data_IF_084466878697
#
_entry.id   IF_084466878697
#
_cell.length_a   1.000
_cell.length_b   1.000
_cell.length_c   1.000
_cell.angle_alpha   90.00
_cell.angle_beta   90.00
_cell.angle_gamma   90.00
#
_symmetry.space_group_name_H-M   'P 1'
#
loop_
_entity.id
_entity.type
_entity.pdbx_description
1 polymer ?
#
# COMPACT_ATOMS: atom_id res chain seq x y z
N UNK A 1 26.27 3.63 65.13
CA UNK A 1 27.11 5.02 63.90
C UNK A 1 27.27 4.78 62.43
N UNK A 2 28.30 3.67 62.82
CA UNK A 2 29.24 3.32 61.62
C UNK A 2 28.49 3.06 60.31
N UNK A 3 27.84 2.31 60.52
CA UNK A 3 26.98 1.20 59.31
C UNK A 3 26.28 2.70 58.13
N UNK A 4 25.37 3.75 59.15
CA UNK A 4 24.72 4.61 58.26
C UNK A 4 25.65 5.58 57.62
N UNK A 5 27.04 6.15 58.12
CA UNK A 5 27.92 6.86 57.37
C UNK A 5 28.76 6.53 56.21
N UNK A 6 28.93 4.76 56.23
CA UNK A 6 28.80 3.81 54.57
C UNK A 6 27.85 4.15 53.85
N UNK A 7 26.98 3.82 54.38
CA UNK A 7 25.70 4.18 53.51
C UNK A 7 25.92 5.51 52.71
N UNK A 8 25.75 6.07 53.57
CA UNK A 8 25.65 7.71 53.16
C UNK A 8 26.95 8.24 51.95
N UNK A 9 28.15 7.12 52.66
CA UNK A 9 28.94 7.72 51.51
C UNK A 9 29.03 6.64 50.47
N UNK A 10 28.39 5.84 50.10
CA UNK A 10 28.19 5.00 49.19
C UNK A 10 26.94 5.49 47.88
N UNK A 11 26.32 6.23 48.78
CA UNK A 11 25.04 7.30 47.83
C UNK A 11 25.56 8.27 47.14
N UNK A 12 27.19 8.58 48.22
CA UNK A 12 27.22 10.10 47.20
C UNK A 12 28.55 9.66 46.13
N UNK A 13 28.96 8.21 46.00
CA UNK A 13 29.23 7.66 44.90
C UNK A 13 28.60 7.50 43.87
N UNK A 14 27.73 7.28 44.00
CA UNK A 14 26.44 6.45 42.83
C UNK A 14 25.87 7.79 42.17
N UNK A 15 25.94 9.21 42.62
CA UNK A 15 26.08 10.51 42.13
C UNK A 15 26.78 11.08 41.30
N UNK A 16 27.70 10.74 41.11
CA UNK A 16 28.62 11.28 40.28
C UNK A 16 28.79 10.65 38.98
N UNK A 17 28.27 9.43 38.35
CA UNK A 17 28.64 9.14 37.39
C UNK A 17 27.61 9.90 35.79
N UNK A 18 28.30 10.81 35.59
CA UNK A 18 27.49 11.80 34.45
C UNK A 18 27.85 11.01 33.38
N UNK A 19 26.73 10.73 32.96
CA UNK A 19 26.38 9.85 31.31
C UNK A 19 26.03 10.70 30.71
N UNK A 20 26.84 11.57 30.53
CA UNK A 20 26.45 13.36 29.18
C UNK A 20 28.02 12.47 28.12
N UNK A 21 27.20 12.45 27.25
CA UNK A 21 28.01 12.66 25.90
C UNK A 21 28.96 13.75 25.69
N UNK A 22 29.35 14.41 26.50
CA UNK A 22 30.39 15.40 26.43
C UNK A 22 31.00 14.79 28.16
N UNK A 23 31.48 13.96 28.59
CA UNK A 23 31.97 13.72 29.35
C UNK A 23 33.29 13.20 28.44
N UNK A 24 34.92 13.42 29.07
CA UNK A 24 36.00 13.07 29.16
C UNK A 24 36.30 11.73 29.00
N UNK A 25 35.61 10.73 29.82
CA UNK A 25 35.94 9.72 29.37
C UNK A 25 35.24 8.90 28.57
N UNK A 26 34.45 9.30 27.81
CA UNK A 26 34.38 8.72 26.50
C UNK A 26 34.42 9.06 25.15
N UNK A 27 35.71 10.30 25.17
CA UNK A 27 36.52 10.59 24.19
C UNK A 27 37.65 9.63 24.11
N UNK A 28 37.51 8.59 22.68
CA UNK A 28 37.97 7.68 22.73
C UNK A 28 39.11 8.29 22.17
N UNK A 29 40.49 8.71 22.61
CA UNK A 29 42.07 8.98 22.29
C UNK A 29 42.22 8.12 21.06
N UNK A 30 41.58 7.26 21.00
CA UNK A 30 41.97 6.78 19.17
C UNK A 30 41.25 6.80 18.37
N UNK A 31 40.45 7.54 18.22
CA UNK A 31 40.14 8.46 16.81
C UNK A 31 40.85 9.51 16.53
N UNK A 32 42.18 9.90 17.02
CA UNK A 32 42.68 10.90 16.90
C UNK A 32 43.92 10.32 15.96
N UNK A 33 44.50 8.88 16.01
CA UNK A 33 45.52 8.25 15.66
C UNK A 33 45.15 7.94 14.34
N UNK A 34 43.64 6.94 14.23
CA UNK A 34 42.78 6.47 13.01
C UNK A 34 42.60 8.17 12.06
N UNK A 35 43.10 8.71 10.79
CA UNK A 35 42.82 9.36 10.40
C UNK A 35 41.57 8.78 9.81
N UNK A 36 40.20 9.39 9.84
CA UNK A 36 39.26 9.36 9.27
C UNK A 36 39.08 7.99 8.26
N UNK A 37 38.42 7.10 7.93
CA UNK A 37 38.74 5.83 7.42
C UNK A 37 38.12 6.94 6.06
N UNK A 38 38.71 6.94 4.91
CA UNK A 38 38.25 7.72 3.27
C UNK A 38 37.13 7.11 2.74
N UNK A 39 36.23 6.84 3.89
CA UNK A 39 35.38 6.11 2.91
C UNK A 39 34.50 7.27 2.31
N UNK A 40 35.00 6.93 1.08
CA UNK A 40 34.33 7.35 0.15
C UNK A 40 33.09 6.72 -0.15
N UNK A 41 31.61 7.61 0.19
CA UNK A 41 30.44 6.70 -0.23
C UNK A 41 30.47 6.84 -1.80
N UNK A 42 30.76 5.18 -1.78
CA UNK A 42 30.62 4.75 -3.33
C UNK A 42 29.67 4.87 -3.76
N UNK A 43 28.26 4.55 -3.13
CA UNK A 43 26.89 4.82 -3.54
C UNK A 43 26.57 6.32 -2.77
N UNK A 44 26.95 7.03 -3.49
CA UNK A 44 25.85 8.33 -3.50
C UNK A 44 24.57 8.33 -3.97
N UNK A 45 23.67 8.04 -2.94
CA UNK A 45 22.29 8.15 -3.61
C UNK A 45 21.83 9.51 -4.39
N UNK A 46 22.40 9.07 -5.88
CA UNK A 46 21.51 9.63 -6.94
C UNK A 46 20.17 10.25 -6.74
N UNK A 47 20.11 11.81 -6.04
CA UNK A 47 19.12 12.79 -6.01
C UNK A 47 18.38 12.50 -7.65
N UNK A 48 17.12 11.63 -7.62
CA UNK A 48 16.41 12.33 -8.54
C UNK A 48 16.27 13.58 -9.21
N UNK A 49 16.72 14.35 -10.18
CA UNK A 49 16.89 15.60 -10.34
C UNK A 49 15.03 15.84 -10.86
N UNK A 50 14.44 16.15 -9.79
CA UNK A 50 13.01 16.54 -9.45
C UNK A 50 12.85 17.72 -10.03
N UNK A 51 12.44 17.92 -11.20
CA UNK A 51 12.08 19.28 -12.12
C UNK A 51 11.08 19.28 -12.79
N UNK A 52 9.95 20.01 -13.09
CA UNK A 52 8.64 19.95 -14.53
C UNK A 52 9.63 19.71 -15.90
N UNK A 53 9.09 18.68 -16.42
CA UNK A 53 9.97 18.61 -17.45
C UNK A 53 8.36 18.40 -18.90
N UNK A 54 8.67 18.87 -20.04
CA UNK A 54 7.88 18.41 -20.84
C UNK A 54 6.10 18.92 -20.75
N UNK A 55 5.92 19.85 -20.02
CA UNK A 55 4.60 20.18 -19.37
C UNK A 55 3.38 20.35 -20.63
N UNK A 56 3.71 20.75 -21.91
CA UNK A 56 3.01 20.94 -23.35
C UNK A 56 2.77 19.56 -23.99
N UNK A 57 3.48 18.33 -23.56
CA UNK A 57 2.42 17.32 -23.87
C UNK A 57 1.25 16.95 -24.15
N UNK A 58 0.91 16.56 -25.42
CA UNK A 58 -0.56 16.31 -25.49
C UNK A 58 -0.30 14.58 -25.29
N UNK A 59 -1.14 14.33 -24.32
CA UNK A 59 -1.10 12.76 -23.77
C UNK A 59 -2.30 11.93 -24.26
N UNK A 60 -1.83 10.97 -24.79
CA UNK A 60 -2.96 9.51 -25.61
C UNK A 60 -3.85 9.48 -24.22
N UNK A 61 -4.77 9.61 -24.01
CA UNK A 61 -5.86 9.28 -22.93
C UNK A 61 -7.18 8.33 -23.52
N UNK A 62 -7.06 8.21 -24.97
CA UNK A 62 -7.99 7.25 -25.10
C UNK A 62 -7.96 5.74 -24.20
N UNK A 63 -6.66 5.18 -23.53
CA UNK A 63 -6.88 3.54 -23.04
C UNK A 63 -7.45 3.94 -22.04
N UNK A 64 -8.32 5.00 -21.68
CA UNK A 64 -9.31 4.68 -20.30
C UNK A 64 -10.43 3.54 -20.72
N UNK A 65 -10.35 2.44 -20.37
CA UNK A 65 -11.02 1.95 -20.65
C UNK A 65 -11.35 1.07 -19.06
N UNK A 66 -12.40 0.88 -18.83
CA UNK A 66 -13.25 0.14 -17.45
C UNK A 66 -13.71 -1.51 -18.40
N UNK A 67 -12.50 -2.37 -17.45
CA UNK A 67 -12.70 -4.00 -17.64
C UNK A 67 -12.89 -4.50 -16.20
N UNK A 68 -13.61 -4.38 -15.48
CA UNK A 68 -13.94 -4.35 -14.29
C UNK A 68 -13.53 -5.92 -13.96
N UNK A 69 -13.85 -6.69 -14.80
CA UNK A 69 -13.35 -8.34 -14.92
C UNK A 69 -12.02 -8.81 -14.94
N UNK A 70 -11.20 -7.54 -14.66
CA UNK A 70 -9.68 -8.16 -14.70
C UNK A 70 -8.66 -7.29 -13.34
N UNK A 71 -9.91 -5.94 -12.95
CA UNK A 71 -9.09 -4.90 -12.21
C UNK A 71 -8.54 -5.64 -11.10
N UNK A 72 -9.73 -6.66 -10.38
CA UNK A 72 -9.10 -7.35 -8.82
C UNK A 72 -7.41 -8.12 -9.18
N UNK A 73 -7.77 -8.86 -9.89
CA UNK A 73 -6.35 -9.66 -10.28
C UNK A 73 -5.02 -8.82 -10.40
N UNK A 74 -5.16 -8.23 -11.59
CA UNK A 74 -4.22 -6.92 -11.67
C UNK A 74 -3.35 -6.16 -11.09
N UNK A 75 -4.76 -5.74 -10.25
CA UNK A 75 -4.52 -4.54 -9.54
C UNK A 75 -4.62 -2.91 -9.83
N UNK A 76 -4.92 -3.12 -11.17
CA UNK A 76 -5.35 -2.18 -12.15
C UNK A 76 -6.70 -1.01 -11.68
N UNK A 77 -7.02 -0.80 -10.35
CA UNK A 77 -8.10 0.14 -9.74
C UNK A 77 -7.71 1.69 -10.46
N UNK A 78 -6.82 2.05 -11.40
CA UNK A 78 -6.57 3.43 -11.14
C UNK A 78 -7.24 4.41 -12.44
N UNK A 79 -7.21 3.29 -13.48
CA UNK A 79 -7.96 4.11 -14.66
C UNK A 79 -9.27 3.64 -14.88
N UNK A 80 -10.19 4.68 -15.19
CA UNK A 80 -11.76 4.33 -14.93
C UNK A 80 -12.26 5.34 -15.32
N UNK A 81 -13.09 5.51 -15.70
CA UNK A 81 -14.58 6.48 -16.65
C UNK A 81 -15.16 6.79 -15.38
N UNK A 82 -14.76 8.10 -15.25
CA UNK A 82 -15.55 9.06 -14.12
C UNK A 82 -15.58 10.12 -14.75
N UNK A 83 -17.13 10.75 -14.41
CA UNK A 83 -17.33 11.79 -15.34
C UNK A 83 -18.38 13.03 -14.25
N UNK A 84 -18.16 12.61 -12.99
CA UNK A 84 -19.04 13.39 -11.53
C UNK A 84 -18.14 14.65 -11.50
N UNK A 85 -19.31 15.66 -11.24
CA UNK A 85 -18.60 16.86 -10.74
C UNK A 85 -18.42 16.72 -9.34
N UNK A 86 -18.05 15.99 -8.97
CA UNK A 86 -17.26 16.06 -7.44
C UNK A 86 -18.26 16.50 -6.44
N UNK A 87 -19.85 16.09 -6.39
CA UNK A 87 -20.90 16.26 -5.47
C UNK A 87 -20.72 15.64 -4.49
N UNK A 88 -21.31 15.35 -3.25
CA UNK A 88 -21.04 14.80 -2.44
C UNK A 88 -22.38 14.35 -2.45
N UNK A 89 -22.79 12.99 -2.51
CA UNK A 89 -24.23 12.12 -2.71
C UNK A 89 -24.75 11.29 -1.64
N UNK A 90 -23.69 11.06 -0.92
CA UNK A 90 -23.45 9.46 0.34
C UNK A 90 -22.37 9.84 1.40
N UNK A 91 -22.80 9.10 2.61
CA UNK A 91 -21.81 8.82 3.59
C UNK A 91 -22.24 7.42 4.39
N UNK A 92 -21.35 6.91 4.00
CA UNK A 92 -21.97 5.18 4.86
C UNK A 92 -20.76 5.20 6.18
N UNK A 93 -21.58 5.45 7.30
CA UNK A 93 -20.71 5.44 8.64
C UNK A 93 -20.57 3.87 9.59
N UNK A 94 -19.63 4.41 9.92
CA UNK A 94 -18.93 3.01 11.16
C UNK A 94 -18.49 3.76 12.09
N UNK A 95 -17.94 2.73 13.10
CA UNK A 95 -17.37 3.56 14.12
C UNK A 95 -15.90 3.61 14.04
N UNK A 96 -14.76 4.85 14.56
CA UNK A 96 -14.15 5.22 13.98
C UNK A 96 -12.86 4.20 14.26
N UNK A 97 -11.75 4.88 12.60
CA UNK A 97 -10.78 3.58 12.55
C UNK A 97 -9.64 4.90 12.68
N UNK A 98 -8.36 4.18 13.38
CA UNK A 98 -7.35 4.85 13.48
C UNK A 98 -6.68 5.29 11.94
N UNK A 99 -6.12 6.36 12.42
CA UNK A 99 -5.62 7.01 10.78
C UNK A 99 -4.93 6.37 9.45
N UNK A 100 -4.11 5.27 10.37
CA UNK A 100 -2.82 4.65 9.15
C UNK A 100 -3.74 3.43 8.54
N UNK A 101 -4.71 2.93 9.79
CA UNK A 101 -5.43 2.03 9.02
C UNK A 101 -6.85 2.07 7.93
N UNK A 102 -6.88 3.62 7.52
CA UNK A 102 -7.74 4.26 6.65
C UNK A 102 -6.80 4.69 5.31
N UNK A 103 -5.76 4.29 5.55
CA UNK A 103 -4.88 4.69 4.02
C UNK A 103 -4.76 3.17 2.86
N UNK A 104 -5.21 2.11 4.06
CA UNK A 104 -4.27 0.40 3.31
C UNK A 104 -5.32 0.23 2.79
N UNK A 105 -6.40 -0.23 3.28
CA UNK A 105 -8.16 -0.82 3.06
C UNK A 105 -9.22 -0.23 2.36
N UNK A 106 -9.81 -1.00 1.75
CA UNK A 106 -10.73 -0.58 0.53
C UNK A 106 -12.07 -0.99 1.09
N UNK A 107 -13.36 -0.53 0.15
CA UNK A 107 -14.25 -1.22 0.93
C UNK A 107 -14.80 -2.13 -0.38
N UNK A 108 -14.99 -3.01 -0.23
CA UNK A 108 -15.95 -4.22 -1.29
C UNK A 108 -16.82 -3.56 -1.68
N UNK A 109 -17.17 -3.73 -3.25
CA UNK A 109 -17.97 -3.67 -3.47
C UNK A 109 -19.05 -4.91 -4.15
N UNK A 110 -20.16 -4.92 -3.72
CA UNK A 110 -21.35 -5.95 -4.33
C UNK A 110 -22.41 -5.46 -4.93
N UNK A 111 -22.43 -5.96 -6.21
CA UNK A 111 -23.02 -5.15 -7.15
C UNK A 111 -23.28 -3.14 -6.79
N UNK A 112 -24.40 -2.73 -6.16
CA UNK A 112 -24.38 -1.33 -5.95
C UNK A 112 -23.99 -1.29 -4.27
N UNK A 113 -23.95 -2.55 -3.55
CA UNK A 113 -23.95 -2.39 -2.33
C UNK A 113 -22.11 -2.34 -1.60
N UNK A 114 -22.42 -1.40 -0.51
CA UNK A 114 -20.55 -1.32 0.28
C UNK A 114 -20.61 -2.23 1.22
N UNK A 115 -19.79 -2.86 0.99
CA UNK A 115 -18.84 -3.75 2.55
C UNK A 115 -18.23 -2.87 3.20
N UNK A 116 -17.98 -3.20 4.25
CA UNK A 116 -16.94 -2.72 5.09
C UNK A 116 -16.74 -2.72 6.83
N UNK A 117 -15.53 -2.34 7.30
CA UNK A 117 -15.51 -3.19 8.78
C UNK A 117 -15.59 -1.85 9.71
N UNK A 118 -15.76 -2.59 11.00
CA UNK A 118 -15.52 -0.95 11.71
C UNK A 118 -14.20 -1.51 12.91
N UNK A 119 -13.94 -0.28 13.75
CA UNK A 119 -12.94 -0.77 14.44
C UNK A 119 -12.66 -1.86 15.42
N UNK A 120 -14.13 -2.71 15.84
CA UNK A 120 -13.91 -3.86 16.41
C UNK A 120 -14.23 -5.04 15.31
N UNK A 121 -13.75 -4.75 14.56
CA UNK A 121 -14.04 -6.20 13.12
C UNK A 121 -15.07 -6.35 13.00
N UNK A 122 -16.23 -5.41 13.38
CA UNK A 122 -17.80 -6.15 12.90
C UNK A 122 -17.77 -5.58 11.30
N UNK A 123 -18.38 -6.50 10.35
CA UNK A 123 -18.73 -6.72 9.09
C UNK A 123 -19.75 -5.65 9.20
N UNK A 124 -20.07 -4.60 8.28
CA UNK A 124 -21.39 -3.99 7.91
C UNK A 124 -21.48 -4.06 6.24
N UNK A 125 -22.73 -4.55 6.10
CA UNK A 125 -22.87 -4.46 4.62
C UNK A 125 -24.30 -2.88 4.19
N UNK A 126 -24.30 -2.47 3.59
CA UNK A 126 -24.72 -1.05 3.16
C UNK A 126 -25.30 -1.03 1.65
N UNK A 127 -26.54 -0.88 1.86
CA UNK A 127 -27.23 -0.63 0.17
C UNK A 127 -27.03 0.73 -0.27
N UNK A 128 -27.23 0.80 -1.38
CA UNK A 128 -27.08 2.07 -2.25
C UNK A 128 -27.24 3.05 -1.26
N UNK A 129 -28.15 2.86 -0.69
CA UNK A 129 -29.32 4.50 0.22
C UNK A 129 -28.52 4.44 1.39
N UNK A 130 -27.42 3.79 1.60
CA UNK A 130 -26.85 4.35 3.19
C UNK A 130 -27.42 3.13 4.24
N UNK A 131 -28.40 2.82 3.88
CA UNK A 131 -28.75 2.01 4.68
C UNK A 131 -28.14 0.48 5.27
N UNK A 132 -28.08 -0.06 6.47
CA UNK A 132 -27.00 -0.93 7.07
C UNK A 132 -28.18 -2.06 6.63
N UNK A 133 -27.66 -3.01 5.93
CA UNK A 133 -28.76 -4.25 5.21
C UNK A 133 -28.66 -5.43 6.83
N UNK A 134 -27.17 -5.54 6.85
CA UNK A 134 -26.76 -6.52 7.86
C UNK A 134 -25.16 -5.37 8.75
N UNK A 135 -25.45 -5.91 10.26
CA UNK A 135 -24.16 -5.80 10.58
C UNK A 135 -23.68 -7.39 11.65
N UNK A 136 -22.59 -7.56 11.49
CA UNK A 136 -22.40 -8.94 11.84
C UNK A 136 -20.42 -9.26 12.38
N UNK A 137 -20.51 -9.62 13.64
CA UNK A 137 -19.13 -9.84 14.53
C UNK A 137 -18.76 -11.14 14.65
N UNK A 138 -17.83 -11.51 13.63
CA UNK A 138 -17.41 -12.64 13.92
C UNK A 138 -15.91 -13.27 15.20
N UNK A 139 -15.84 -12.31 15.93
CA UNK A 139 -14.76 -12.32 17.30
C UNK A 139 -14.89 -11.83 18.11
N UNK A 140 -14.35 -12.97 19.10
CA UNK A 140 -14.27 -13.19 20.85
C UNK A 140 -14.09 -11.76 21.64
N UNK A 141 -14.56 -11.36 22.70
CA UNK A 141 -14.22 -10.42 22.97
C UNK A 141 -12.94 -10.23 23.69
N UNK A 142 -11.88 -11.29 23.34
CA UNK A 142 -10.34 -10.56 23.52
C UNK A 142 -10.19 -10.81 22.02
N UNK A 143 -10.35 -11.04 21.25
CA UNK A 143 -10.27 -10.48 19.58
C UNK A 143 -10.25 -9.15 19.45
N UNK A 144 -11.86 -8.25 19.80
CA UNK A 144 -11.93 -7.58 19.68
C UNK A 144 -11.67 -5.86 20.38
N UNK A 145 -10.52 -6.73 21.00
CA UNK A 145 -9.25 -5.83 21.81
C UNK A 145 -8.13 -5.46 21.22
N UNK A 146 -7.91 -6.08 20.02
CA UNK A 146 -6.73 -6.15 18.96
C UNK A 146 -7.31 -5.38 17.92
N UNK A 147 -8.33 -4.74 17.58
CA UNK A 147 -8.60 -4.43 16.44
C UNK A 147 -8.86 -4.76 15.01
N UNK A 148 -9.12 -5.77 14.62
CA UNK A 148 -8.50 -6.98 13.96
C UNK A 148 -8.93 -5.46 12.56
N UNK A 149 -7.96 -5.95 11.58
CA UNK A 149 -8.08 -5.10 10.62
C UNK A 149 -8.64 -5.94 9.55
N UNK A 150 -9.72 -6.05 8.29
CA UNK A 150 -9.82 -6.59 7.38
C UNK A 150 -9.82 -6.97 6.46
N UNK A 151 -9.26 -7.77 5.10
CA UNK A 151 -9.34 -7.82 3.96
C UNK A 151 -10.49 -8.61 3.12
N UNK A 152 -10.96 -7.99 2.33
CA UNK A 152 -12.75 -8.85 1.51
C UNK A 152 -11.89 -9.14 0.37
N UNK A 153 -12.67 -10.43 -0.13
CA UNK A 153 -12.89 -10.50 -1.67
C UNK A 153 -14.48 -11.22 -1.84
N UNK A 154 -14.99 -10.70 -2.66
CA UNK A 154 -16.09 -11.72 -2.95
C UNK A 154 -16.58 -12.59 -4.31
N UNK A 155 -17.00 -13.84 -3.74
CA UNK A 155 -16.84 -14.81 -4.29
C UNK A 155 -18.57 -16.12 -4.50
N UNK A 156 -19.34 -15.43 -5.68
CA UNK A 156 -20.73 -16.11 -5.68
C UNK A 156 -21.20 -15.52 -4.16
N UNK A 157 -21.90 -16.37 -3.56
CA UNK A 157 -22.81 -15.65 -2.55
C UNK A 157 -21.79 -15.77 -0.89
N UNK A 158 -20.96 -15.44 -1.26
CA UNK A 158 -19.74 -15.68 0.10
C UNK A 158 -18.90 -14.08 -0.28
N UNK A 159 -18.70 -14.17 0.75
CA UNK A 159 -17.36 -12.78 1.68
C UNK A 159 -16.38 -13.75 1.92
N UNK A 160 -15.16 -13.63 1.48
CA UNK A 160 -13.90 -14.37 2.33
C UNK A 160 -13.28 -13.26 2.92
N UNK A 161 -12.38 -13.31 3.98
CA UNK A 161 -11.85 -12.35 4.80
C UNK A 161 -11.06 -13.11 5.40
N UNK A 162 -9.65 -12.42 5.49
CA UNK A 162 -8.44 -12.17 6.23
C UNK A 162 -8.18 -11.12 7.05
N UNK A 163 -7.68 -11.40 7.96
CA UNK A 163 -7.50 -10.35 9.31
C UNK A 163 -6.08 -10.30 9.61
N UNK A 164 -5.65 -9.02 10.01
CA UNK A 164 -4.44 -8.93 10.91
C UNK A 164 -3.77 -9.75 12.32
N UNK A 165 -5.36 -10.43 12.68
CA UNK A 165 -4.68 -11.25 13.92
C UNK A 165 -4.66 -12.96 13.76
N UNK A 166 -4.46 -12.73 12.69
CA UNK A 166 -4.09 -14.37 12.24
C UNK A 166 -5.50 -15.41 12.03
N UNK A 167 -6.74 -14.83 11.59
CA UNK A 167 -8.09 -15.41 11.54
C UNK A 167 -8.55 -15.19 9.90
N UNK A 168 -9.21 -16.23 9.41
CA UNK A 168 -9.61 -16.41 8.32
C UNK A 168 -11.13 -17.09 7.86
N UNK A 169 -12.07 -16.14 7.36
CA UNK A 169 -13.52 -17.51 7.45
C UNK A 169 -14.15 -16.55 6.33
N UNK A 170 -14.80 -17.49 6.41
CA UNK A 170 -16.13 -17.18 5.24
C UNK A 170 -17.26 -16.79 5.54
N UNK A 171 -18.19 -15.76 5.13
CA UNK A 171 -19.33 -15.33 5.59
C UNK A 171 -20.01 -15.50 4.45
N UNK A 172 -21.62 -15.64 4.44
CA UNK A 172 -22.68 -15.52 3.85
C UNK A 172 -23.09 -13.89 3.30
N UNK A 173 -22.62 -13.56 2.16
CA UNK A 173 -23.29 -12.33 2.08
C UNK A 173 -24.36 -11.71 2.21
N UNK A 174 -25.45 -12.62 1.98
CA UNK A 174 -27.07 -11.84 2.21
C UNK A 174 -27.18 -11.95 3.14
N UNK A 175 -26.62 -12.32 4.26
CA UNK A 175 -26.87 -12.20 6.43
C UNK A 175 -25.92 -11.91 6.80
N UNK A 176 -24.73 -12.22 6.16
CA UNK A 176 -23.25 -12.19 7.15
C UNK A 176 -23.23 -12.98 8.08
N UNK A 177 -23.53 -14.30 8.15
CA UNK A 177 -23.58 -15.63 8.76
C UNK A 177 -22.11 -16.52 8.65
N UNK A 178 -21.80 -17.05 9.83
CA UNK A 178 -20.51 -17.85 9.35
C UNK A 178 -20.59 -18.61 8.11
N UNK A 179 -20.02 -19.43 7.27
CA UNK A 179 -19.92 -20.12 6.80
C UNK A 179 -19.15 -21.39 7.56
N UNK A 180 -17.67 -20.53 7.62
CA UNK A 180 -16.40 -21.75 8.40
C UNK A 180 -15.60 -20.64 8.72
N UNK A 181 -14.75 -20.82 9.89
CA UNK A 181 -13.69 -20.05 10.09
C UNK A 181 -12.76 -21.00 10.71
N UNK A 182 -11.05 -20.21 10.46
CA UNK A 182 -10.12 -21.14 10.47
C UNK A 182 -8.98 -19.87 11.26
N UNK A 183 -7.96 -20.38 11.55
CA UNK A 183 -6.40 -19.71 12.40
C UNK A 183 -5.43 -20.43 11.53
N UNK A 184 -4.26 -19.20 11.05
CA UNK A 184 -3.20 -19.00 10.85
C UNK A 184 -2.43 -19.37 11.90
N UNK A 185 -1.03 -19.52 11.38
CA UNK A 185 -0.09 -19.48 12.37
C UNK A 185 0.29 -17.77 12.83
N UNK A 186 0.64 -16.94 11.63
CA UNK A 186 1.19 -15.73 11.68
C UNK A 186 -0.21 -14.97 10.71
N UNK A 187 -0.12 -13.42 11.39
CA UNK A 187 -0.86 -12.65 10.68
C UNK A 187 -1.00 -12.23 9.63
N UNK A 188 -2.18 -12.11 8.75
CA UNK A 188 -1.80 -11.83 7.34
C UNK A 188 -1.96 -10.20 6.77
N UNK A 189 -0.80 -9.79 5.98
CA UNK A 189 -0.28 -8.64 5.54
C UNK A 189 -0.35 -8.53 3.96
N UNK A 190 -1.38 -8.82 3.38
CA UNK A 190 -1.87 -8.92 2.31
C UNK A 190 -3.12 -8.56 1.82
N UNK A 191 -3.64 -7.86 0.75
CA UNK A 191 -4.87 -8.32 0.38
C UNK A 191 -5.33 -9.88 -0.48
N UNK A 192 -6.67 -10.07 0.00
CA UNK A 192 -6.88 -11.61 -0.42
C UNK A 192 -7.01 -11.64 -2.19
N UNK A 193 -6.37 -12.49 -3.17
CA UNK A 193 -6.72 -12.60 -4.51
C UNK A 193 -7.42 -14.17 -4.50
N UNK A 194 -8.17 -14.20 -5.65
CA UNK A 194 -8.76 -15.53 -5.51
C UNK A 194 -8.81 -15.76 -7.42
N UNK A 195 -8.59 -17.31 -7.69
CA UNK A 195 -8.51 -17.95 -8.86
C UNK A 195 -9.09 -19.25 -8.50
N UNK A 196 -10.09 -19.16 -9.45
CA UNK A 196 -11.52 -20.49 -10.10
C UNK A 196 -11.99 -20.76 -8.54
N UNK A 197 -11.66 -21.74 -7.79
CA UNK A 197 -11.84 -22.44 -6.43
C UNK A 197 -10.73 -22.29 -4.94
N UNK A 198 -9.82 -20.96 -5.71
CA UNK A 198 -8.74 -20.76 -4.70
C UNK A 198 -8.33 -19.41 -4.13
N UNK A 199 -8.18 -19.20 -3.08
CA UNK A 199 -7.64 -17.42 -2.75
C UNK A 199 -6.30 -17.69 -2.49
N UNK A 200 -5.39 -16.40 -2.48
CA UNK A 200 -4.00 -16.16 -2.08
C UNK A 200 -4.10 -15.04 -1.18
N UNK A 201 -3.14 -15.63 0.23
CA UNK A 201 -2.75 -14.24 1.03
C UNK A 201 -1.39 -14.80 1.56
N UNK A 202 -0.55 -14.07 2.09
CA UNK A 202 0.66 -13.45 2.23
C UNK A 202 0.74 -12.93 3.59
N UNK A 203 1.14 -14.28 4.42
CA UNK A 203 1.37 -13.58 5.62
C UNK A 203 2.71 -12.36 6.47
N UNK A 204 2.54 -12.29 7.90
CA UNK A 204 3.81 -11.89 8.16
C UNK A 204 5.34 -12.05 7.90
N UNK A 205 5.35 -13.43 7.97
CA UNK A 205 6.46 -14.64 8.02
C UNK A 205 7.00 -14.59 6.28
N UNK A 206 6.36 -13.78 5.26
CA UNK A 206 6.78 -13.61 3.83
C UNK A 206 6.48 -15.18 3.08
N UNK A 207 5.36 -15.58 4.14
CA UNK A 207 4.82 -17.18 3.51
C UNK A 207 3.30 -16.42 2.76
N UNK A 208 3.60 -17.18 1.20
CA UNK A 208 2.31 -17.31 0.17
C UNK A 208 1.66 -18.03 0.52
N UNK A 209 0.28 -18.55 0.95
CA UNK A 209 -0.37 -19.52 1.16
C UNK A 209 -2.05 -19.39 0.01
N UNK A 210 -1.95 -20.40 0.31
CA UNK A 210 -3.34 -20.91 -1.04
C UNK A 210 -4.62 -21.83 0.05
N UNK A 211 -5.21 -21.66 -0.37
CA UNK A 211 -7.12 -21.97 0.38
C UNK A 211 -7.73 -22.47 -0.90
N UNK A 212 -8.37 -23.42 -0.09
CA UNK A 212 -9.95 -23.51 -0.66
C UNK A 212 -10.81 -22.61 -0.19
N UNK A 213 -11.82 -22.08 -1.16
CA UNK A 213 -12.95 -20.76 -1.05
C UNK A 213 -14.31 -22.54 -0.10
N UNK A 214 -13.66 -23.19 -0.52
CA UNK A 214 -15.16 -23.99 0.32
C UNK A 214 -15.24 -24.38 1.37
N UNK A 215 -13.99 -24.68 2.44
CA UNK A 215 -13.77 -24.85 3.51
C UNK A 215 -12.99 -24.13 3.88
N UNK A 216 -12.06 -23.20 3.57
CA UNK A 216 -10.79 -22.74 4.02
C UNK A 216 -9.19 -24.36 3.73
N UNK A 217 -9.91 -25.13 3.87
CA UNK A 217 -8.21 -25.91 3.58
C UNK A 217 -6.99 -25.37 3.22
N UNK A 218 -6.23 -25.55 3.36
CA UNK A 218 -4.65 -25.35 2.73
C UNK A 218 -4.51 -26.11 1.25
N UNK A 219 -4.23 -25.39 0.25
CA UNK A 219 -3.93 -26.02 -0.72
C UNK A 219 -2.19 -26.55 -0.59
N UNK A 220 -1.75 -25.44 -0.27
CA UNK A 220 -0.28 -25.48 -0.68
C UNK A 220 0.53 -24.49 0.51
N UNK A 221 1.27 -23.94 0.79
CA UNK A 221 1.95 -22.63 0.91
C UNK A 221 3.31 -22.28 0.63
N UNK A 222 3.75 -21.53 0.55
CA UNK A 222 5.31 -21.08 -0.03
C UNK A 222 6.07 -20.37 0.69
N UNK A 223 6.91 -20.50 1.88
CA UNK A 223 7.40 -19.86 2.63
C UNK A 223 8.93 -19.03 1.46
N UNK A 224 8.53 -17.44 1.98
CA UNK A 224 10.18 -17.12 1.07
C UNK A 224 10.98 -16.87 1.98
N UNK A 225 12.04 -16.09 1.84
CA UNK A 225 12.92 -15.61 2.68
C UNK A 225 12.22 -14.39 3.77
N UNK A 226 12.83 -14.44 4.91
CA UNK A 226 12.22 -13.59 5.91
C UNK A 226 13.43 -13.24 6.50
N UNK A 227 12.54 -11.99 6.68
CA UNK A 227 13.76 -10.39 7.35
C UNK A 227 12.92 -10.58 9.15
N UNK A 228 13.72 -9.76 9.56
CA UNK A 228 13.75 -9.47 11.06
C UNK A 228 12.51 -7.98 11.40
N UNK A 229 12.21 -7.53 9.96
CA UNK A 229 11.68 -6.26 10.09
C UNK A 229 10.14 -6.82 9.65
N UNK A 230 9.16 -6.65 10.57
CA UNK A 230 7.90 -6.56 10.33
C UNK A 230 7.52 -5.57 8.90
N UNK A 231 7.18 -5.60 8.07
CA UNK A 231 6.68 -4.15 7.23
C UNK A 231 5.14 -4.00 7.72
N UNK A 232 5.32 -2.72 7.73
CA UNK A 232 4.02 -2.00 7.56
C UNK A 232 3.51 -1.54 6.63
N UNK A 233 4.39 -1.83 5.28
CA UNK A 233 3.22 -2.20 4.13
C UNK A 233 2.56 -3.17 3.63
N UNK A 234 1.25 -3.02 3.33
CA UNK A 234 0.75 -4.67 2.56
C UNK A 234 1.52 -5.06 1.39
N UNK A 235 2.02 -6.41 1.22
CA UNK A 235 2.42 -6.94 0.66
C UNK A 235 1.58 -6.93 -0.94
N UNK A 236 1.78 -7.27 -1.74
CA UNK A 236 1.25 -6.85 -3.18
C UNK A 236 0.92 -8.54 -3.57
N UNK A 237 -0.06 -8.67 -4.45
CA UNK A 237 -0.10 -9.93 -4.80
C UNK A 237 -1.02 -9.77 -6.39
N UNK A 238 -0.78 -10.27 -7.27
CA UNK A 238 -0.94 -10.23 -9.19
C UNK A 238 -1.48 -11.66 -9.36
N UNK A 239 -2.86 -11.74 -9.86
CA UNK A 239 -3.35 -13.23 -10.77
C UNK A 239 -3.33 -12.83 -12.04
N UNK A 240 -2.26 -13.84 -12.89
CA UNK A 240 -2.03 -13.50 -14.01
C UNK A 240 -2.45 -15.13 -14.54
N UNK A 241 -3.20 -15.45 -15.31
CA UNK A 241 -3.39 -16.34 -16.46
C UNK A 241 -3.62 -18.10 -15.18
N UNK A 242 -2.24 -18.58 -15.03
CA UNK A 242 -1.78 -19.72 -13.72
C UNK A 242 -1.16 -19.55 -13.25
N UNK A 243 -0.33 -17.87 -12.97
CA UNK A 243 0.53 -17.59 -11.98
C UNK A 243 -0.40 -16.45 -10.98
N UNK A 244 0.49 -16.29 -9.48
CA UNK A 244 0.74 -15.63 -8.50
C UNK A 244 1.48 -15.05 -8.37
N UNK A 245 1.85 -13.57 -8.51
CA UNK A 245 3.34 -12.75 -8.51
C UNK A 245 2.88 -12.06 -7.49
N UNK A 246 4.11 -11.91 -6.71
CA UNK A 246 3.97 -11.14 -5.20
C UNK A 246 5.27 -10.66 -5.08
N UNK A 247 5.45 -9.69 -3.88
CA UNK A 247 6.49 -9.28 -3.20
C UNK A 247 6.13 -9.56 -1.94
N UNK A 248 7.56 -9.24 -1.19
CA UNK A 248 7.84 -10.05 0.40
C UNK A 248 8.21 -8.47 0.93
N UNK A 249 8.62 -8.51 2.16
CA UNK A 249 8.88 -7.78 3.12
C UNK A 249 10.39 -6.74 2.76
N UNK A 250 11.53 -7.73 2.04
CA UNK A 250 12.27 -7.15 1.35
C UNK A 250 12.26 -7.28 0.31
N UNK A 251 11.55 -6.72 -0.51
CA UNK A 251 11.18 -6.49 -1.73
C UNK A 251 10.82 -7.40 -3.10
N UNK A 252 11.60 -8.58 -3.17
CA UNK A 252 11.79 -9.68 -3.20
C UNK A 252 10.30 -10.22 -4.48
N UNK A 253 10.27 -9.92 -6.11
CA UNK A 253 9.07 -9.96 -6.67
C UNK A 253 9.22 -11.63 -6.90
N UNK A 254 8.30 -12.36 -6.59
CA UNK A 254 8.10 -14.22 -6.84
C UNK A 254 7.15 -14.01 -7.49
N UNK A 255 7.15 -15.16 -8.84
CA UNK A 255 6.18 -16.09 -9.25
C UNK A 255 6.35 -17.63 -9.16
N UNK A 256 5.04 -18.39 -8.55
CA UNK A 256 4.86 -18.80 -8.62
C UNK A 256 3.27 -20.03 -9.26
N UNK A 257 3.08 -21.21 -9.99
CA UNK A 257 2.73 -21.55 -10.19
C UNK A 257 1.08 -21.87 -9.72
N UNK A 258 0.14 -21.37 -9.97
CA UNK A 258 -1.29 -21.45 -9.11
C UNK A 258 -1.55 -22.98 -8.58
N UNK A 259 -1.38 -23.90 -9.03
CA UNK A 259 -1.72 -25.85 -9.29
C UNK A 259 -0.74 -25.78 -8.11
N UNK A 260 0.46 -25.94 -8.76
CA UNK A 260 1.37 -26.74 -7.51
C UNK A 260 2.21 -25.77 -6.53
N UNK A 261 2.22 -24.95 -6.23
CA UNK A 261 2.99 -23.74 -5.35
C UNK A 261 3.72 -23.78 -5.55
N UNK A 262 4.88 -24.30 -6.75
CA UNK A 262 6.21 -24.16 -7.51
C UNK A 262 6.84 -22.98 -7.82
N UNK A 263 7.97 -22.16 -7.46
CA UNK A 263 8.19 -20.93 -8.27
C UNK A 263 8.86 -21.58 -9.38
N UNK A 264 7.62 -20.22 -10.29
CA UNK A 264 8.39 -19.86 -11.98
C UNK A 264 9.38 -19.35 -11.85
N UNK A 265 9.65 -18.30 -11.07
CA UNK A 265 10.88 -17.17 -11.33
C UNK A 265 10.96 -16.81 -10.14
N UNK A 266 12.11 -16.01 -9.80
CA UNK A 266 12.39 -14.80 -8.30
C UNK A 266 13.20 -13.79 -8.96
N UNK A 267 12.83 -12.80 -8.61
CA UNK A 267 14.01 -11.54 -8.78
C UNK A 267 13.74 -10.71 -7.54
N UNK A 268 15.32 -10.94 -6.98
CA UNK A 268 15.54 -9.65 -6.18
C UNK A 268 15.82 -8.41 -6.33
N UNK A 269 14.93 -7.80 -5.78
CA UNK A 269 15.14 -6.39 -5.99
C UNK A 269 16.12 -5.50 -5.15
N UNK A 270 16.88 -6.07 -4.41
CA UNK A 270 18.13 -5.95 -3.18
C UNK A 270 19.00 -6.21 -3.47
N UNK A 271 20.25 -5.29 -3.53
CA UNK A 271 21.27 -6.02 -3.13
C UNK A 271 21.37 -6.54 -1.91
N UNK A 272 22.10 -7.95 -1.95
CA UNK A 272 22.68 -8.25 -0.15
C UNK A 272 23.87 -7.75 0.75
N UNK A 273 24.18 -6.58 0.30
CA UNK A 273 25.17 -5.55 0.65
C UNK A 273 24.22 -4.81 1.89
N UNK A 274 23.14 -4.85 1.78
CA UNK A 274 22.56 -3.59 2.05
C UNK A 274 21.45 -3.86 3.15
N UNK A 275 21.69 -4.80 4.00
CA UNK A 275 20.87 -5.90 5.15
C UNK A 275 20.79 -5.33 6.22
N UNK A 276 21.50 -3.47 6.14
CA UNK A 276 21.32 -2.88 7.55
C UNK A 276 20.39 -1.87 6.84
N UNK A 277 20.08 -1.33 5.80
CA UNK A 277 19.30 -0.58 5.36
C UNK A 277 17.18 -0.94 5.51
N UNK A 278 17.26 -2.50 5.41
CA UNK A 278 15.93 -2.77 5.45
C UNK A 278 14.81 -2.18 6.23
N UNK A 279 15.20 -1.86 7.27
CA UNK A 279 14.10 -0.92 7.68
C UNK A 279 13.28 -0.14 7.26
N UNK A 280 13.49 0.50 6.68
CA UNK A 280 13.15 1.56 5.58
C UNK A 280 12.03 1.22 3.98
N UNK A 281 12.74 -0.21 3.69
CA UNK A 281 12.12 -0.04 2.53
C UNK A 281 10.66 -0.39 2.01
N UNK A 282 10.23 0.19 1.08
CA UNK A 282 8.85 0.09 0.25
C UNK A 282 9.03 0.18 -0.79
N UNK A 283 7.72 -0.82 -1.54
CA UNK A 283 7.40 -0.88 -2.59
C UNK A 283 6.04 -0.53 -2.86
N UNK A 284 5.75 0.29 -3.67
CA UNK A 284 4.50 0.25 -4.29
C UNK A 284 3.58 -0.92 -4.58
N UNK A 285 3.09 -0.73 -4.56
CA UNK A 285 1.56 -2.52 -5.44
C UNK A 285 2.30 -2.49 -6.83
N UNK A 286 2.25 -4.24 -6.99
CA UNK A 286 2.08 -4.77 -8.34
C UNK A 286 1.05 -4.28 -9.16
N UNK A 287 1.16 -3.94 -10.52
CA UNK A 287 0.02 -3.53 -11.18
C UNK A 287 0.39 -4.17 -12.45
N UNK A 288 -0.35 -4.87 -12.97
CA UNK A 288 -0.11 -5.99 -14.49
C UNK A 288 -1.01 -5.25 -15.65
N UNK A 289 -0.50 -5.07 -16.88
CA UNK A 289 -1.16 -4.86 -17.99
C UNK A 289 -1.48 -6.52 -18.65
N UNK A 290 -1.06 -7.78 -17.75
CA UNK A 290 -1.29 -8.94 -18.22
C UNK A 290 -0.23 -9.75 -18.98
N UNK A 291 0.62 -8.64 -19.42
CA UNK A 291 1.94 -8.95 -19.99
C UNK A 291 3.31 -8.67 -18.98
N UNK A 292 3.04 -7.28 -18.69
CA UNK A 292 4.31 -6.64 -17.58
C UNK A 292 3.36 -6.69 -16.78
N UNK A 293 4.51 -6.86 -15.44
CA UNK A 293 4.53 -6.34 -14.07
C UNK A 293 5.06 -4.94 -13.85
N UNK A 294 4.39 -3.78 -13.29
CA UNK A 294 4.89 -2.46 -13.43
C UNK A 294 5.08 -2.06 -11.66
N UNK A 295 5.78 -1.23 -10.75
CA UNK A 295 6.28 -1.25 -9.34
C UNK A 295 7.03 -0.40 -9.26
N UNK A 296 7.36 0.40 -8.51
CA UNK A 296 8.42 1.30 -7.93
C UNK A 296 8.53 0.81 -6.59
N UNK A 297 9.81 1.29 -6.07
CA UNK A 297 10.42 1.17 -4.68
C UNK A 297 10.58 3.14 -3.89
N UNK A 298 11.20 2.76 -3.22
CA UNK A 298 11.90 4.30 -2.38
C UNK A 298 13.09 4.25 -2.68
N UNK A 299 13.94 3.57 -3.41
CA UNK A 299 15.24 3.30 -3.67
C UNK A 299 15.83 4.01 -5.07
N UNK A 300 15.00 4.90 -5.76
CA UNK A 300 14.53 5.61 -6.97
C UNK A 300 14.70 4.56 -8.00
N UNK A 301 13.91 3.75 -7.97
CA UNK A 301 13.50 2.65 -9.17
C UNK A 301 12.22 2.02 -9.51
N UNK A 302 11.64 2.21 -10.71
CA UNK A 302 10.83 1.99 -11.40
C UNK A 302 10.82 1.00 -11.97
N UNK A 303 10.28 -0.07 -11.79
CA UNK A 303 10.63 -1.69 -12.71
C UNK A 303 9.71 -1.86 -13.77
N UNK A 304 9.75 -2.35 -14.56
CA UNK A 304 8.91 -3.06 -15.85
C UNK A 304 9.32 -4.22 -15.76
N UNK A 305 8.96 -5.21 -15.84
CA UNK A 305 9.25 -6.75 -15.99
C UNK A 305 8.33 -7.84 -16.41
N UNK A 306 9.14 -8.45 -17.39
CA UNK A 306 8.24 -9.44 -18.23
C UNK A 306 7.55 -10.72 -17.32
N UNK A 307 6.19 -10.81 -16.91
CA UNK A 307 5.52 -11.29 -16.39
C UNK A 307 5.81 -13.35 -16.68
N UNK A 308 6.30 -13.69 -17.78
CA UNK A 308 6.73 -15.11 -18.22
C UNK A 308 7.92 -15.44 -17.10
N UNK A 309 9.05 -14.78 -17.93
CA UNK A 309 10.08 -14.90 -17.52
C UNK A 309 10.51 -14.10 -16.21
N UNK A 310 10.01 -13.16 -15.99
CA UNK A 310 10.51 -12.55 -14.23
C UNK A 310 12.03 -11.40 -14.62
N UNK A 311 11.96 -11.62 -16.38
CA UNK A 311 13.47 -10.69 -16.79
C UNK A 311 13.01 -9.08 -16.53
N UNK A 312 13.60 -7.77 -15.91
CA UNK A 312 13.68 -6.84 -15.96
C UNK A 312 13.33 -6.26 -17.66
N UNK A 313 12.68 -5.74 -18.09
CA UNK A 313 12.45 -4.84 -19.60
C UNK A 313 13.34 -3.76 -19.77
N UNK A 314 12.74 -2.83 -18.38
CA UNK A 314 13.06 -1.59 -18.20
C UNK A 314 13.38 -1.62 -16.60
N UNK A 315 14.47 0.15 -15.97
CA UNK A 315 14.03 0.24 -15.04
C UNK A 315 14.20 2.19 -15.39
N UNK A 316 13.85 2.86 -14.37
CA UNK A 316 13.53 4.25 -14.73
C UNK A 316 13.99 4.94 -13.41
N UNK A 317 14.66 6.26 -12.74
CA UNK A 317 14.73 6.95 -11.56
C UNK A 317 13.80 7.70 -10.83
N UNK A 318 13.24 6.73 -10.74
CA UNK A 318 11.86 7.22 -9.66
C UNK A 318 11.66 6.67 -8.50
N UNK A 319 11.29 7.54 -7.31
CA UNK A 319 11.07 7.18 -5.73
C UNK A 319 9.52 7.43 -5.62
N UNK A 320 8.75 6.33 -6.11
CA UNK A 320 7.13 6.40 -5.65
C UNK A 320 7.01 5.17 -4.20
N UNK A 321 6.25 5.15 -3.80
CA UNK A 321 5.28 4.29 -2.86
C UNK A 321 3.91 4.05 -3.42
N UNK A 322 3.80 4.76 -4.53
CA UNK A 322 1.95 4.70 -4.61
C UNK A 322 1.94 4.06 -6.30
N UNK A 323 0.98 3.03 -6.04
CA UNK A 323 0.35 2.26 -6.59
C UNK A 323 0.24 3.02 -8.42
N UNK A 324 1.00 2.39 -9.27
CA UNK A 324 1.22 2.89 -10.49
C UNK A 324 -0.67 3.07 -10.92
N UNK A 325 -0.50 3.92 -12.27
CA UNK A 325 -1.87 3.53 -12.79
C UNK A 325 -1.06 3.52 -14.53
N UNK A 326 -2.10 2.36 -15.37
CA UNK A 326 -1.95 2.56 -16.59
C UNK A 326 -3.15 2.90 -17.36
N UNK A 327 -2.59 3.41 -18.58
CA UNK A 327 -3.67 3.79 -19.22
C UNK A 327 -3.23 3.90 -20.64
N UNK A 328 -3.63 2.94 -21.56
CA UNK A 328 -3.15 2.48 -23.04
C UNK A 328 -1.60 2.06 -22.99
N UNK A 329 -0.85 3.34 -23.67
CA UNK A 329 0.93 3.25 -23.66
C UNK A 329 1.56 3.99 -22.78
N UNK A 330 0.61 4.46 -21.50
CA UNK A 330 1.11 5.64 -20.31
C UNK A 330 0.96 4.40 -19.41
N UNK A 331 1.56 4.79 -18.33
CA UNK A 331 2.10 4.71 -17.41
C UNK A 331 1.99 5.95 -16.39
N UNK A 332 1.41 6.32 -15.46
CA UNK A 332 1.59 7.55 -14.37
C UNK A 332 1.81 6.93 -13.15
N UNK A 333 2.47 7.64 -12.17
CA UNK A 333 2.82 7.62 -10.60
C UNK A 333 3.33 9.10 -10.06
N UNK A 334 2.72 8.77 -8.80
CA UNK A 334 3.32 9.95 -7.84
C UNK A 334 3.92 9.57 -7.14
N UNK A 335 5.55 10.68 -7.18
CA UNK A 335 6.56 10.68 -6.38
C UNK A 335 6.17 11.13 -4.80
N UNK A 336 6.77 10.68 -3.78
CA UNK A 336 6.74 11.51 -2.28
C UNK A 336 6.90 12.28 -2.14
N UNK A 337 7.21 12.93 -3.17
CA UNK A 337 7.82 14.80 -3.40
C UNK A 337 6.36 15.30 -3.77
N UNK A 338 5.32 14.52 -4.65
CA UNK A 338 4.44 15.33 -5.49
C UNK A 338 4.84 15.45 -6.77
N UNK A 339 5.24 14.58 -7.18
CA UNK A 339 5.66 14.90 -8.80
C UNK A 339 4.83 13.92 -9.46
N UNK A 340 4.05 14.15 -10.37
CA UNK A 340 3.51 13.01 -11.24
C UNK A 340 4.34 12.72 -12.46
N UNK A 341 5.01 11.43 -12.77
CA UNK A 341 5.20 11.47 -13.52
C UNK A 341 4.55 10.94 -15.00
N UNK A 342 4.33 10.69 -16.17
CA UNK A 342 4.18 10.04 -17.25
C UNK A 342 5.02 9.85 -18.07
N UNK A 343 5.10 7.61 -17.94
CA UNK A 343 5.90 7.19 -18.62
C UNK A 343 5.47 6.44 -19.67
N UNK A 344 6.27 6.24 -20.97
CA UNK A 344 6.22 5.39 -21.55
C UNK A 344 6.27 4.02 -21.33
N UNK A 345 4.86 3.62 -21.13
CA UNK A 345 5.32 2.07 -20.79
C UNK A 345 5.86 0.89 -21.66
N UNK A 346 6.44 1.15 -22.84
CA UNK A 346 7.32 0.02 -23.38
C UNK A 346 9.03 0.39 -23.18
N UNK A 347 9.15 1.54 -23.20
CA UNK A 347 10.38 1.93 -22.67
C UNK A 347 10.97 2.27 -21.60
N UNK A 348 9.94 2.91 -20.50
CA UNK A 348 10.32 3.40 -19.62
C UNK A 348 10.59 4.98 -19.55
N UNK A 349 10.81 5.48 -20.46
CA UNK A 349 11.12 6.81 -20.89
C UNK A 349 10.01 7.76 -19.90
N UNK A 350 10.87 8.52 -19.53
CA UNK A 350 10.01 9.82 -18.36
C UNK A 350 9.85 10.95 -19.32
N UNK A 351 8.74 10.81 -20.04
CA UNK A 351 8.14 11.72 -21.09
C UNK A 351 7.07 12.89 -20.58
N UNK A 352 7.35 12.95 -19.38
CA UNK A 352 6.40 14.16 -18.65
C UNK A 352 6.55 13.96 -16.86
N UNK A 353 6.85 15.34 -16.32
CA UNK A 353 6.94 15.77 -14.83
C UNK A 353 5.78 16.94 -14.72
N UNK A 354 5.22 16.58 -13.61
CA UNK A 354 4.31 17.84 -13.27
C UNK A 354 4.24 17.59 -11.75
N UNK A 355 4.72 18.95 -11.27
CA UNK A 355 4.59 19.47 -9.77
C UNK A 355 3.38 19.46 -9.37
N UNK A 356 2.54 18.38 -8.58
CA UNK A 356 1.46 18.70 -8.22
C UNK A 356 1.57 19.40 -6.92
N UNK A 357 2.58 19.59 -6.01
CA UNK A 357 2.38 20.59 -4.82
C UNK A 357 2.82 22.36 -4.66
N UNK A 358 3.11 22.68 -6.72
CA UNK A 358 3.82 23.99 -6.54
C UNK A 358 2.93 25.03 -6.18
N UNK A 359 1.23 25.02 -5.69
CA UNK A 359 0.98 26.15 -5.12
C UNK A 359 1.36 25.76 -3.52
N UNK A 360 1.94 25.00 -2.70
CA UNK A 360 2.25 25.11 -1.59
C UNK A 360 3.55 26.04 -0.96
N UNK A 361 2.82 26.52 0.25
CA UNK A 361 4.29 27.10 0.43
C UNK A 361 5.00 26.37 1.01
N UNK A 362 6.37 26.54 0.78
CA UNK A 362 7.39 25.82 1.03
C UNK A 362 7.50 25.03 2.31
N UNK A 363 7.23 25.50 3.52
CA UNK A 363 7.30 24.64 4.96
C UNK A 363 5.93 23.83 4.72
N UNK A 364 4.62 24.14 4.61
CA UNK A 364 3.74 23.24 4.29
C UNK A 364 4.40 22.06 3.18
N UNK A 365 5.22 22.13 2.02
CA UNK A 365 4.87 21.23 1.28
C UNK A 365 5.74 20.10 1.52
N UNK A 366 7.07 20.45 2.55
CA UNK A 366 7.83 19.77 3.61
C UNK A 366 7.25 18.89 4.44
N UNK A 367 6.05 19.06 4.53
CA UNK A 367 5.03 18.13 5.43
C UNK A 367 3.87 17.37 4.65
N UNK A 368 3.66 17.49 3.62
CA UNK A 368 2.74 16.72 2.91
C UNK A 368 3.18 16.13 1.71
N UNK A 369 2.45 14.93 1.68
CA UNK A 369 3.25 13.90 0.90
C UNK A 369 1.67 13.05 0.33
N UNK A 370 1.57 12.67 -0.59
CA UNK A 370 0.51 12.04 -1.48
C UNK A 370 -0.01 10.98 -0.97
N UNK A 371 -1.19 11.05 -1.01
CA UNK A 371 -1.56 9.23 -0.20
C UNK A 371 -1.83 8.55 -1.56
N UNK A 372 -2.56 8.89 -2.26
CA UNK A 372 -2.82 8.13 -3.92
C UNK A 372 -3.53 8.79 -4.67
N UNK A 373 -3.74 8.24 -5.88
CA UNK A 373 -4.50 8.77 -6.99
C UNK A 373 -5.21 7.85 -7.69
N UNK A 374 -6.26 8.42 -8.62
CA UNK A 374 -6.84 7.34 -9.73
C UNK A 374 -6.94 8.89 -10.55
N UNK A 375 -7.08 8.14 -11.73
CA UNK A 375 -7.42 8.95 -12.67
C UNK A 375 -8.95 8.42 -13.97
N UNK A 376 -9.85 9.69 -14.29
CA UNK A 376 -10.98 9.44 -13.96
C UNK A 376 -11.17 10.39 -15.80
N UNK A 377 -10.92 9.77 -16.80
CA UNK A 377 -11.53 10.77 -17.88
C UNK A 377 -10.45 11.45 -18.17
N UNK A 378 -10.22 12.63 -18.33
CA UNK A 378 -9.27 13.22 -18.50
C UNK A 378 -8.48 13.95 -17.44
N UNK A 379 -9.19 13.49 -15.84
CA UNK A 379 -8.21 14.30 -14.46
C UNK A 379 -7.68 13.31 -13.85
N UNK A 380 -6.88 13.71 -12.94
CA UNK A 380 -6.20 13.06 -12.01
C UNK A 380 -6.83 13.94 -10.71
N UNK A 381 -7.37 12.59 -10.18
CA UNK A 381 -7.84 12.69 -8.22
C UNK A 381 -6.97 12.53 -7.59
N UNK A 382 -5.82 13.62 -6.80
CA UNK A 382 -5.41 13.26 -5.61
C UNK A 382 -5.83 13.28 -4.35
N UNK A 383 -5.43 12.37 -2.94
CA UNK A 383 -5.24 12.37 -1.92
C UNK A 383 -4.32 13.01 -1.31
N UNK A 384 -4.21 13.65 -0.44
CA UNK A 384 -2.48 14.58 0.32
C UNK A 384 -2.70 13.78 1.91
N UNK A 385 -1.91 13.40 2.58
CA UNK A 385 -1.61 13.59 4.01
C UNK A 385 -2.77 14.73 4.83
N UNK A 386 -2.51 15.89 4.19
CA UNK A 386 -3.51 17.31 4.64
C UNK A 386 -5.33 16.97 4.80
N UNK A 387 -4.92 15.86 4.45
CA UNK A 387 -7.11 15.35 4.38
C UNK A 387 -7.57 16.08 3.47
N UNK A 388 -6.35 16.86 2.07
CA UNK A 388 -7.28 16.86 0.76
C UNK A 388 -7.63 16.43 -0.50
N UNK A 389 -8.84 16.76 -1.05
CA UNK A 389 -8.43 15.77 -2.50
C UNK A 389 -8.44 16.97 -3.17
N UNK A 390 -7.12 16.76 -4.01
CA UNK A 390 -6.86 17.98 -5.65
C UNK A 390 -6.89 17.05 -6.62
N UNK A 391 -8.25 17.84 -7.24
CA UNK A 391 -8.71 17.36 -8.83
C UNK A 391 -7.49 18.63 -9.47
N UNK A 392 -6.59 17.63 -10.88
CA UNK A 392 -6.34 17.96 -11.61
C UNK A 392 -6.80 17.63 -13.28
N UNK A 393 -6.25 18.43 -14.72
CA UNK A 393 -7.18 18.45 -15.41
C UNK A 393 -5.32 17.60 -16.03
N UNK A 394 -5.08 16.49 -16.92
CA UNK A 394 -4.23 16.46 -17.05
C UNK A 394 -3.41 16.18 -18.14
N UNK A 395 -4.17 17.28 -19.06
CA UNK A 395 -3.46 17.60 -20.12
C UNK A 395 -2.74 18.95 -20.12
N UNK A 396 -3.21 19.96 -18.98
CA UNK A 396 -2.63 21.27 -19.13
C UNK A 396 -1.83 21.15 -17.32
N UNK A 397 -2.17 20.31 -16.42
CA UNK A 397 -1.71 19.95 -15.26
C UNK A 397 -2.48 21.33 -14.59
N UNK A 398 -3.38 21.87 -15.15
CA UNK A 398 -4.65 22.80 -14.10
C UNK A 398 -5.17 22.26 -13.02
N UNK A 399 -5.14 23.29 -12.04
CA UNK A 399 -6.01 22.88 -11.04
C UNK A 399 -7.33 23.10 -10.95
N UNK A 400 -8.44 21.88 -11.17
CA UNK A 400 -9.34 22.27 -11.58
C UNK A 400 -10.36 22.36 -10.15
N UNK A 401 -10.31 22.06 -9.07
CA UNK A 401 -10.72 21.73 -7.87
C UNK A 401 -9.92 21.38 -6.59
N UNK A 402 -10.18 22.32 -5.42
CA UNK A 402 -8.86 21.69 -3.98
C UNK A 402 -10.59 21.72 -3.18
N UNK A 403 -10.68 19.71 -2.55
CA UNK A 403 -11.81 19.91 -1.53
C UNK A 403 -10.87 19.36 -0.65
N UNK A 404 -11.19 20.34 0.70
CA UNK A 404 -10.95 19.57 2.22
C UNK A 404 -12.33 18.59 2.52
N UNK A 405 -11.50 17.19 2.47
CA UNK A 405 -12.86 15.99 2.48
C UNK A 405 -12.26 16.12 4.17
N UNK A 406 -11.23 15.96 4.98
CA UNK A 406 -11.07 15.95 6.44
C UNK A 406 -9.95 16.93 6.89
N UNK A 407 -10.04 16.78 8.55
CA UNK A 407 -8.83 17.50 9.19
C UNK A 407 -7.63 16.53 8.81
N UNK A 408 -7.88 14.74 8.84
CA UNK A 408 -7.22 13.79 8.85
C UNK A 408 -6.46 13.24 7.40
N UNK A 409 -5.97 12.15 7.24
CA UNK A 409 -5.61 11.63 6.49
C UNK A 409 -7.18 11.03 5.83
N UNK A 410 -6.95 10.61 4.81
CA UNK A 410 -8.04 10.02 3.67
C UNK A 410 -7.33 9.15 2.91
N UNK A 411 -7.73 7.65 2.76
CA UNK A 411 -7.53 6.56 1.93
C UNK A 411 -7.51 7.51 0.06
N UNK A 412 -7.14 6.50 -0.58
CA UNK A 412 -6.35 6.95 -1.99
C UNK A 412 -8.00 6.90 -2.27
N UNK A 413 -7.82 7.86 -3.57
CA UNK A 413 -9.80 7.78 -4.60
C UNK A 413 -10.20 6.52 -4.82
N UNK A 414 -11.24 5.62 -5.02
CA UNK A 414 -11.68 4.51 -5.42
C UNK A 414 -12.64 5.30 -6.47
N UNK A 415 -12.73 4.74 -7.79
CA UNK A 415 -13.76 5.01 -8.71
C UNK A 415 -14.29 3.72 -8.90
N UNK A 416 -15.12 3.58 -8.67
CA UNK A 416 -16.70 2.38 -8.95
C UNK A 416 -17.93 3.10 -9.70
N UNK A 417 -18.56 2.75 -10.54
CA UNK A 417 -19.78 2.71 -11.50
C UNK A 417 -20.18 3.79 -11.51
N UNK A 418 -18.82 5.33 -11.95
CA UNK A 418 -18.88 6.57 -12.17
C UNK A 418 -19.23 7.13 -10.96
N UNK A 419 -18.71 6.80 -9.51
CA UNK A 419 -18.94 7.13 -8.25
C UNK A 419 -17.19 7.36 -7.82
N UNK A 420 -17.06 8.06 -7.49
CA UNK A 420 -15.88 8.37 -6.71
C UNK A 420 -15.65 7.97 -5.13
N UNK A 421 -14.99 7.19 -4.43
CA UNK A 421 -15.49 6.73 -2.90
C UNK A 421 -14.10 6.79 -1.85
N UNK A 422 -14.02 7.81 -0.50
CA UNK A 422 -12.84 8.11 -0.06
C UNK A 422 -13.16 7.56 1.55
N UNK A 423 -12.28 6.81 2.15
CA UNK A 423 -12.59 6.09 3.38
C UNK A 423 -11.91 7.59 4.27
N UNK A 424 -12.81 8.04 5.15
CA UNK A 424 -12.09 8.88 5.90
C UNK A 424 -12.12 7.89 7.33
N UNK A 425 -11.96 9.22 8.60
CA UNK A 425 -12.41 8.30 10.15
C UNK A 425 -13.82 8.40 10.07
N UNK A 426 -14.32 7.29 10.48
CA UNK A 426 -15.55 6.79 10.67
C UNK A 426 -16.44 6.99 9.22
N UNK A 427 -16.05 6.88 8.48
CA UNK A 427 -17.19 7.13 7.04
C UNK A 427 -16.43 6.63 5.75
N UNK A 428 -17.93 6.16 4.55
CA UNK A 428 -17.08 6.63 3.27
C UNK A 428 -17.66 7.20 2.51
N UNK A 429 -16.71 8.14 2.25
CA UNK A 429 -17.74 9.29 1.41
C UNK A 429 -17.68 8.89 0.05
N UNK A 430 -19.15 9.12 -0.76
CA UNK A 430 -19.33 8.82 -2.02
C UNK A 430 -19.51 10.40 -2.96
N UNK A 431 -19.22 10.74 -4.27
CA UNK A 431 -19.29 11.64 -4.97
C UNK A 431 -19.69 11.08 -6.47
N UNK A 432 -20.56 12.17 -6.43
CA UNK A 432 -21.03 11.71 -7.94
C UNK A 432 -20.09 13.02 -8.93
#
# INVERSE_FOLDING_TARGET
MNKLIILLIAFFLFNNCSFNENSRIWKDKDKELLGEPNIKKVFVKKKSVVREFNQNLNLDLSGIKTNFKYMNNRNDFGSQSYKGELKKIGSYKFSKLDELNQINFKPLFIENDIVFFNKKGSIIRYDENQKILWEKNHYSKAEKKLQPKLDFIFYKDSILVSDSIAKYYSINANNGDLNWSKNNTYPFNSEIKKYKNKFFVIDYKNTLRCYKIKDGSECWNLPTEDSFTISNSKYSLVILDDMVVFNNSIGDITAVDIESGLIVWQLPTQSTSILNETYDFKTSKLVSDGSSIFFSNNKNEFYSIDIKTGTTNWISDINSNITPVITGNLIFTVSDEGYLYVIEKNKGNIIRVTDLFKNYKPKKRKNVYPIGFAIGNKNLYLTNSDGKLIVKDLQNASILKIEKVSSNIVSKPLIFKNNLYLVRSGSIIQYN
#
